data_IF_091570983032
#
_entry.id   IF_091570983032
#
_cell.length_a   1.000
_cell.length_b   1.000
_cell.length_c   1.000
_cell.angle_alpha   90.00
_cell.angle_beta   90.00
_cell.angle_gamma   90.00
#
_symmetry.space_group_name_H-M   'P 1'
#
loop_
_entity.id
_entity.type
_entity.pdbx_description
1 polymer ?
#
# COMPACT_ATOMS: atom_id res chain seq x y z
N UNK A 1 -11.79 -11.11 28.34
CA UNK A 1 -12.52 -11.45 27.21
C UNK A 1 -11.04 -11.44 26.03
N UNK A 2 -10.85 -12.04 25.19
CA UNK A 2 -9.50 -12.81 24.56
C UNK A 2 -10.25 -12.43 23.20
N UNK A 3 -9.49 -11.50 22.60
CA UNK A 3 -10.12 -11.11 21.33
C UNK A 3 -8.72 -11.11 20.60
N UNK A 4 -8.26 -11.84 18.60
CA UNK A 4 -7.14 -11.83 18.52
C UNK A 4 -7.38 -12.34 16.73
N UNK A 5 -6.16 -12.23 15.99
CA UNK A 5 -5.57 -12.83 14.98
C UNK A 5 -5.16 -13.76 15.10
N UNK A 6 -5.04 -15.45 14.52
CA UNK A 6 -4.78 -16.14 14.36
C UNK A 6 -3.71 -16.39 12.66
N UNK A 7 -2.43 -16.77 12.79
CA UNK A 7 -1.67 -16.93 11.56
C UNK A 7 -0.45 -17.76 11.74
N UNK A 8 0.44 -18.37 11.01
CA UNK A 8 1.46 -18.60 11.23
C UNK A 8 2.61 -17.61 11.51
N UNK A 9 2.40 -16.63 10.67
CA UNK A 9 3.20 -15.56 10.78
C UNK A 9 2.70 -13.98 10.79
N UNK A 10 3.11 -12.92 11.71
CA UNK A 10 1.90 -11.92 12.03
C UNK A 10 2.45 -10.55 12.13
N UNK A 11 4.01 -10.28 11.79
CA UNK A 11 5.02 -9.55 12.29
C UNK A 11 4.71 -7.74 11.91
N UNK A 12 3.59 -8.24 10.57
CA UNK A 12 3.32 -7.26 10.36
C UNK A 12 1.74 -6.56 10.13
N UNK A 13 0.74 -7.18 10.59
CA UNK A 13 -0.21 -7.17 10.73
C UNK A 13 -0.80 -5.68 11.33
N UNK A 14 -1.62 -4.97 10.99
CA UNK A 14 -2.44 -3.62 11.64
C UNK A 14 -3.80 -3.96 11.97
N UNK A 15 -4.06 -5.18 12.40
CA UNK A 15 -5.63 -6.02 12.80
C UNK A 15 -5.64 -5.30 14.03
N UNK A 16 -4.43 -5.60 14.69
CA UNK A 16 -4.00 -5.31 15.87
C UNK A 16 -4.76 -3.70 16.05
N UNK A 17 -4.17 -2.87 15.45
CA UNK A 17 -4.55 -1.53 16.01
C UNK A 17 -5.98 -0.77 15.32
N UNK A 18 -6.10 -1.70 13.95
CA UNK A 18 -7.49 -1.14 14.01
C UNK A 18 -8.64 -1.89 14.54
N UNK A 19 -8.28 -2.72 15.08
CA UNK A 19 -9.50 -3.99 16.12
C UNK A 19 -9.37 -3.20 17.75
N UNK A 20 -8.32 -1.95 18.05
CA UNK A 20 -8.09 -1.58 19.23
C UNK A 20 -8.37 -0.25 19.01
N UNK A 21 -8.25 0.21 17.97
CA UNK A 21 -9.05 1.66 17.61
C UNK A 21 -10.32 1.61 17.57
N UNK A 22 -11.13 0.61 17.76
CA UNK A 22 -12.32 0.71 17.97
C UNK A 22 -13.11 1.16 19.46
N UNK A 23 -12.09 0.94 20.69
CA UNK A 23 -12.18 1.39 22.10
C UNK A 23 -13.00 0.33 22.69
N UNK A 24 -13.41 -0.61 22.38
CA UNK A 24 -14.09 -1.90 22.89
C UNK A 24 -13.67 -2.85 23.47
N UNK A 25 -12.50 -3.93 22.77
CA UNK A 25 -12.36 -4.74 23.55
C UNK A 25 -10.47 -4.80 23.38
N UNK A 26 -9.65 -5.37 23.84
CA UNK A 26 -8.14 -5.53 23.26
C UNK A 26 -8.23 -6.84 22.90
N UNK A 27 -6.88 -6.68 21.76
CA UNK A 27 -6.63 -7.77 20.20
C UNK A 27 -5.99 -8.07 20.66
N UNK A 28 -5.21 -9.60 20.48
CA UNK A 28 -4.24 -9.91 20.38
C UNK A 28 -3.55 -10.42 19.14
N UNK A 29 -2.40 -10.84 18.70
CA UNK A 29 -1.35 -11.73 17.83
C UNK A 29 -0.73 -12.53 18.09
N UNK A 30 -1.47 -13.99 17.55
CA UNK A 30 -1.32 -15.12 17.61
C UNK A 30 -0.75 -15.82 17.11
N UNK A 31 0.66 -15.96 16.65
CA UNK A 31 1.61 -16.89 15.72
C UNK A 31 1.86 -18.24 16.28
N UNK A 32 0.70 -19.14 15.25
CA UNK A 32 0.69 -20.23 15.95
C UNK A 32 0.57 -21.61 15.16
N UNK A 33 2.15 -22.17 15.16
CA UNK A 33 2.12 -23.38 14.29
C UNK A 33 0.67 -24.08 14.07
N UNK A 34 0.72 -25.28 13.36
CA UNK A 34 -0.19 -26.16 12.98
C UNK A 34 -0.84 -26.97 14.15
N UNK A 35 -0.53 -27.62 15.37
CA UNK A 35 -0.42 -28.43 16.31
C UNK A 35 -0.80 -27.22 17.73
N UNK A 36 -0.54 -25.86 17.11
CA UNK A 36 -0.87 -25.12 18.32
C UNK A 36 -1.93 -24.30 18.16
N UNK A 37 -2.31 -24.46 16.54
CA UNK A 37 -3.53 -23.56 16.28
C UNK A 37 -4.55 -24.71 16.59
N UNK A 38 -4.47 -26.34 16.46
CA UNK A 38 -5.44 -26.58 16.90
C UNK A 38 -6.07 -27.26 17.83
N UNK A 39 -5.28 -27.07 18.87
CA UNK A 39 -4.98 -27.32 20.56
C UNK A 39 -5.82 -25.62 20.75
N UNK A 40 -5.02 -25.06 20.33
CA UNK A 40 -5.71 -23.52 20.81
C UNK A 40 -7.20 -23.11 20.89
N UNK A 41 -7.75 -23.48 19.49
CA UNK A 41 -9.03 -23.83 18.46
C UNK A 41 -9.97 -24.47 19.33
N UNK A 42 -9.33 -25.95 19.52
CA UNK A 42 -9.77 -26.82 20.44
C UNK A 42 -10.80 -26.28 22.30
N UNK A 43 -9.35 -25.20 22.70
CA UNK A 43 -9.31 -25.08 23.83
C UNK A 43 -11.24 -24.22 24.04
N UNK A 44 -11.55 -23.35 23.01
CA UNK A 44 -12.33 -22.29 23.03
C UNK A 44 -12.85 -21.15 24.05
N UNK A 45 -11.21 -20.97 24.52
CA UNK A 45 -10.93 -20.22 25.30
C UNK A 45 -10.57 -18.72 24.65
N UNK A 46 -11.83 -18.30 24.38
CA UNK A 46 -11.69 -16.57 23.59
C UNK A 46 -13.64 -16.49 23.07
N UNK A 47 -13.34 -14.84 23.42
CA UNK A 47 -14.56 -14.38 22.50
C UNK A 47 -14.78 -14.23 21.33
N UNK A 48 -13.96 -13.94 20.54
CA UNK A 48 -14.11 -13.69 18.93
C UNK A 48 -12.22 -14.04 17.98
N UNK A 49 -12.02 -14.40 17.39
CA UNK A 49 -10.79 -14.69 16.78
C UNK A 49 -11.14 -14.13 14.63
N UNK A 50 -10.17 -13.64 14.30
CA UNK A 50 -9.67 -13.09 13.23
C UNK A 50 -9.05 -14.72 12.80
N UNK A 51 -8.99 -15.08 11.93
CA UNK A 51 -8.05 -16.56 11.28
C UNK A 51 -7.14 -15.87 10.19
N UNK A 52 -6.12 -16.17 9.89
CA UNK A 52 -5.40 -15.62 8.53
C UNK A 52 -4.46 -16.68 8.00
N UNK A 53 -4.17 -17.11 6.66
CA UNK A 53 -3.30 -17.73 6.45
C UNK A 53 -2.36 -18.52 7.64
N UNK A 54 -2.09 -20.04 7.58
CA UNK A 54 -2.58 -20.87 6.34
C UNK A 54 -4.08 -20.96 7.36
N UNK A 55 -4.69 -21.12 8.10
CA UNK A 55 -5.76 -21.59 8.63
C UNK A 55 -6.87 -21.47 8.45
N UNK A 56 -7.59 -20.35 7.67
CA UNK A 56 -8.47 -20.25 6.97
C UNK A 56 -9.76 -21.21 6.41
N UNK A 57 -8.96 -22.38 5.86
CA UNK A 57 -9.38 -23.65 5.38
C UNK A 57 -9.81 -24.54 6.69
N UNK A 58 -8.43 -24.88 7.65
CA UNK A 58 -8.27 -25.75 8.61
C UNK A 58 -9.22 -25.86 9.76
N UNK A 59 -9.72 -24.11 10.31
CA UNK A 59 -11.04 -23.98 11.11
C UNK A 59 -12.32 -24.29 10.72
N UNK A 60 -12.61 -24.69 9.80
CA UNK A 60 -14.14 -25.05 9.54
C UNK A 60 -14.51 -26.19 10.31
N UNK A 61 -13.50 -27.39 10.19
CA UNK A 61 -14.11 -28.47 11.02
C UNK A 61 -14.47 -28.46 12.72
N UNK A 62 -13.58 -26.98 12.80
CA UNK A 62 -14.04 -26.74 14.72
C UNK A 62 -15.35 -25.72 14.96
N UNK A 63 -15.40 -25.42 13.98
CA UNK A 63 -17.11 -24.36 13.66
C UNK A 63 -18.16 -25.71 13.75
N UNK A 64 -18.93 -25.27 15.14
CA UNK A 64 -20.69 -25.92 15.31
C UNK A 64 -21.61 -25.06 13.75
N UNK A 65 -21.45 -23.84 14.05
CA UNK A 65 -21.93 -23.15 12.49
C UNK A 65 -20.88 -22.87 11.84
N UNK A 66 -21.32 -22.97 10.48
CA UNK A 66 -20.66 -21.98 9.24
C UNK A 66 -21.49 -21.21 8.88
N UNK A 67 -21.34 -20.12 8.13
CA UNK A 67 -22.42 -19.36 7.38
C UNK A 67 -22.75 -19.63 6.08
N UNK A 68 -23.73 -19.44 5.40
CA UNK A 68 -24.07 -19.67 3.93
C UNK A 68 -22.57 -19.26 2.74
N UNK A 69 -22.56 -17.50 3.37
CA UNK A 69 -21.44 -17.46 2.68
C UNK A 69 -20.00 -17.90 2.63
N UNK A 70 -19.47 -18.25 4.04
CA UNK A 70 -18.29 -18.89 4.24
C UNK A 70 -18.21 -20.51 3.65
N UNK A 71 -19.19 -20.92 3.74
CA UNK A 71 -19.21 -22.23 3.01
C UNK A 71 -19.27 -22.71 1.60
N UNK A 72 -19.84 -20.96 0.62
CA UNK A 72 -19.62 -21.07 -0.54
C UNK A 72 -18.31 -20.41 -0.65
N UNK A 73 -17.61 -19.82 -0.33
CA UNK A 73 -16.25 -18.94 -0.57
C UNK A 73 -15.31 -20.67 0.18
N UNK A 74 -15.55 -21.82 1.27
CA UNK A 74 -14.90 -22.64 1.31
C UNK A 74 -14.10 -22.20 2.15
N UNK A 75 -13.89 -21.14 2.90
CA UNK A 75 -13.14 -20.26 3.86
C UNK A 75 -13.66 -19.75 5.35
N UNK A 76 -13.15 -19.54 6.17
CA UNK A 76 -13.57 -18.89 7.61
C UNK A 76 -12.60 -18.07 7.96
N UNK A 77 -13.13 -16.43 8.33
CA UNK A 77 -11.40 -15.30 8.45
C UNK A 77 -12.00 -15.19 9.97
N UNK A 78 -13.17 -15.20 10.40
CA UNK A 78 -13.98 -14.69 11.22
C UNK A 78 -14.64 -15.72 12.13
N UNK A 79 -14.37 -15.75 13.62
CA UNK A 79 -15.23 -16.72 14.41
C UNK A 79 -15.69 -15.85 15.56
N UNK A 80 -16.68 -16.07 15.97
CA UNK A 80 -17.50 -15.87 16.91
C UNK A 80 -18.14 -16.54 17.89
N UNK A 81 -18.95 -16.33 18.99
CA UNK A 81 -20.06 -17.16 19.86
C UNK A 81 -21.68 -16.48 19.44
N UNK A 82 -22.26 -17.84 19.00
CA UNK A 82 -23.50 -16.64 19.19
C UNK A 82 -24.38 -18.59 20.29
N UNK A 83 -25.23 -17.64 20.95
CA UNK A 83 -25.88 -18.77 21.55
C UNK A 83 -25.30 -19.87 22.39
N UNK A 84 -23.77 -19.61 22.50
CA UNK A 84 -23.15 -20.80 23.23
C UNK A 84 -22.26 -21.49 21.79
N UNK A 85 -22.63 -21.49 20.59
CA UNK A 85 -22.01 -22.19 19.98
C UNK A 85 -20.85 -21.00 19.01
N UNK A 86 -19.92 -22.07 18.43
CA UNK A 86 -19.38 -20.90 17.75
C UNK A 86 -19.03 -21.13 16.55
N UNK A 87 -19.63 -20.24 16.11
CA UNK A 87 -19.78 -19.48 14.51
C UNK A 87 -18.77 -19.30 13.19
N UNK A 88 -18.62 -19.82 12.11
CA UNK A 88 -17.44 -19.17 11.39
C UNK A 88 -18.17 -18.41 10.12
N UNK A 89 -17.49 -17.33 9.94
CA UNK A 89 -18.14 -16.76 8.72
C UNK A 89 -16.68 -16.10 7.88
N UNK A 90 -17.04 -15.39 6.93
CA UNK A 90 -16.21 -14.77 5.83
C UNK A 90 -16.21 -13.38 5.81
N UNK A 91 -15.73 -12.14 6.84
CA UNK A 91 -15.55 -10.98 6.35
C UNK A 91 -14.40 -10.33 5.64
N UNK A 92 -13.39 -11.28 4.77
CA UNK A 92 -13.07 -10.50 3.33
C UNK A 92 -14.00 -10.26 2.32
N UNK A 93 -15.25 -10.78 2.33
CA UNK A 93 -15.79 -10.46 1.07
C UNK A 93 -16.81 -9.34 1.22
N UNK A 94 -16.79 -8.82 2.77
CA UNK A 94 -17.50 -7.39 3.05
C UNK A 94 -16.44 -6.86 2.93
N UNK A 95 -15.22 -7.28 2.72
CA UNK A 95 -13.79 -5.75 3.04
C UNK A 95 -13.20 -5.67 1.64
N UNK A 96 -13.46 -6.71 0.88
CA UNK A 96 -13.15 -6.86 -0.80
C UNK A 96 -13.98 -5.92 -1.62
N UNK A 97 -15.65 -6.07 -1.19
CA UNK A 97 -16.15 -5.12 -1.67
C UNK A 97 -16.51 -3.55 -1.32
N UNK A 98 -16.17 -3.38 -0.06
CA UNK A 98 -15.65 -1.66 0.50
C UNK A 98 -14.53 -1.47 -0.56
N UNK A 99 -13.26 -2.08 -0.64
CA UNK A 99 -12.40 -1.82 -1.50
C UNK A 99 -12.74 -1.22 -2.71
N UNK A 100 -13.59 -2.27 -2.96
CA UNK A 100 -13.57 -1.95 -4.81
C UNK A 100 -14.73 -0.78 -5.29
N UNK A 101 -15.77 -0.67 -4.00
CA UNK A 101 -16.76 0.34 -4.36
C UNK A 101 -15.69 1.60 -3.89
N UNK A 102 -15.25 1.62 -2.40
CA UNK A 102 -14.42 2.93 -2.59
C UNK A 102 -13.92 3.40 -3.67
N UNK A 103 -12.80 2.48 -4.58
CA UNK A 103 -12.32 2.88 -5.84
C UNK A 103 -13.12 3.22 -6.85
N UNK A 104 -14.30 3.60 -6.48
CA UNK A 104 -15.68 3.31 -7.83
C UNK A 104 -14.87 2.37 -9.00
N UNK A 105 -14.81 1.33 -8.69
CA UNK A 105 -14.50 0.43 -9.18
C UNK A 105 -16.07 -1.13 -9.55
N UNK A 106 -16.25 -1.39 -10.68
CA UNK A 106 -18.03 -1.81 -10.42
C UNK A 106 -17.85 -3.70 -11.39
N UNK A 107 -18.08 -4.88 -10.73
CA UNK A 107 -17.84 -5.98 -11.55
C UNK A 107 -18.92 -6.09 -12.79
N UNK A 108 -20.09 -5.04 -12.69
CA UNK A 108 -21.63 -5.55 -13.60
C UNK A 108 -21.17 -5.16 -14.82
N UNK A 109 -21.53 -6.61 -15.71
CA UNK A 109 -21.09 -6.92 -17.31
C UNK A 109 -19.74 -6.97 -17.25
N UNK A 110 -18.48 -6.97 -16.13
CA UNK A 110 -17.47 -7.14 -16.67
C UNK A 110 -16.45 -8.06 -16.83
N UNK A 111 -15.57 -8.20 -17.90
CA UNK A 111 -14.95 -9.33 -17.71
C UNK A 111 -13.68 -8.95 -16.55
N UNK A 112 -13.57 -9.87 -15.82
CA UNK A 112 -12.82 -10.27 -14.61
C UNK A 112 -11.24 -11.20 -14.69
N UNK A 113 -10.19 -10.90 -14.79
CA UNK A 113 -9.21 -11.60 -14.61
C UNK A 113 -8.91 -11.45 -13.21
N UNK A 114 -8.69 -13.06 -12.32
CA UNK A 114 -8.29 -13.06 -11.09
C UNK A 114 -6.76 -13.21 -11.06
N UNK A 115 -5.56 -13.19 -11.15
CA UNK A 115 -4.40 -13.48 -10.50
C UNK A 115 -4.17 -14.46 -9.37
N UNK A 116 -3.72 -15.56 -9.50
CA UNK A 116 -3.46 -16.92 -8.46
C UNK A 116 -4.99 -17.29 -8.44
N UNK A 117 -4.69 -18.82 -7.67
CA UNK A 117 -5.92 -19.80 -7.07
C UNK A 117 -5.69 -19.89 -5.54
N UNK A 118 -5.50 -18.94 -4.77
CA UNK A 118 -5.11 -19.29 -3.54
C UNK A 118 -6.44 -18.96 -2.95
N UNK A 119 -6.14 -19.28 -1.47
CA UNK A 119 -7.87 -18.70 -0.44
C UNK A 119 -8.16 -17.47 -0.82
N UNK A 120 -7.83 -16.05 -0.49
CA UNK A 120 -8.01 -14.60 -1.32
C UNK A 120 -8.80 -14.91 -2.80
N UNK A 121 -8.59 -15.82 -3.43
CA UNK A 121 -8.98 -15.78 -5.05
C UNK A 121 -10.48 -16.38 -4.69
N UNK A 122 -10.74 -17.10 -4.26
CA UNK A 122 -12.08 -18.16 -3.82
C UNK A 122 -13.13 -16.97 -3.37
N UNK A 123 -12.61 -15.86 -2.23
CA UNK A 123 -13.51 -14.73 -1.88
C UNK A 123 -13.59 -13.73 -3.79
N UNK A 124 -12.73 -13.29 -4.14
CA UNK A 124 -12.73 -12.62 -5.06
C UNK A 124 -13.79 -13.24 -6.08
N UNK A 125 -13.95 -14.31 -6.49
CA UNK A 125 -14.63 -15.13 -7.60
C UNK A 125 -15.68 -14.71 -6.88
N UNK A 126 -16.06 -15.35 -5.90
CA UNK A 126 -17.50 -14.75 -4.83
C UNK A 126 -17.90 -13.50 -5.18
N UNK A 127 -16.99 -12.85 -4.70
CA UNK A 127 -17.61 -10.94 -5.23
C UNK A 127 -18.26 -10.85 -6.32
N UNK A 128 -16.88 -11.20 -6.97
CA UNK A 128 -17.16 -10.87 -8.92
C UNK A 128 -18.39 -11.41 -9.03
N UNK A 129 -18.72 -12.74 -8.80
CA UNK A 129 -20.03 -13.53 -9.66
C UNK A 129 -21.36 -12.73 -8.78
N UNK A 130 -21.37 -12.32 -7.63
CA UNK A 130 -22.61 -12.13 -7.52
C UNK A 130 -22.41 -10.40 -7.13
N UNK A 131 -21.77 -9.99 -7.77
CA UNK A 131 -21.67 -8.20 -8.53
C UNK A 131 -22.17 -8.18 -10.24
N UNK A 132 -22.47 -9.81 -10.90
CA UNK A 132 -22.60 -9.51 -12.02
C UNK A 132 -21.70 -9.24 -12.97
N UNK A 133 -20.28 -9.98 -12.80
CA UNK A 133 -19.28 -10.31 -13.42
C UNK A 133 -19.84 -10.98 -14.68
N UNK A 134 -19.75 -10.55 -16.14
CA UNK A 134 -19.90 -11.06 -17.22
C UNK A 134 -19.06 -12.88 -17.46
N UNK A 135 -18.19 -12.50 -17.12
CA UNK A 135 -17.01 -13.92 -17.09
C UNK A 135 -15.87 -13.76 -16.25
N UNK A 136 -15.35 -14.78 -15.65
CA UNK A 136 -14.49 -14.70 -14.57
C UNK A 136 -13.39 -15.56 -14.78
N UNK A 137 -11.88 -14.64 -14.89
CA UNK A 137 -10.78 -15.51 -15.82
C UNK A 137 -9.96 -15.63 -14.58
N UNK A 138 -8.78 -16.95 -14.35
CA UNK A 138 -8.15 -17.30 -13.58
C UNK A 138 -7.59 -17.62 -14.31
N UNK A 139 -6.29 -17.23 -13.40
CA UNK A 139 -4.35 -16.97 -14.31
C UNK A 139 -3.33 -17.56 -13.22
N UNK A 140 -2.80 -18.93 -13.37
CA UNK A 140 -2.06 -19.41 -12.08
C UNK A 140 -0.59 -19.97 -13.34
N UNK A 141 0.74 -19.82 -12.67
CA UNK A 141 1.95 -20.17 -13.50
C UNK A 141 1.72 -21.47 -14.91
N UNK A 142 1.04 -22.62 -14.13
CA UNK A 142 0.94 -24.06 -15.04
C UNK A 142 -0.68 -24.04 -15.78
N UNK A 143 -1.20 -23.16 -15.97
CA UNK A 143 -2.97 -23.16 -16.48
C UNK A 143 -3.84 -24.91 -16.24
N UNK A 144 -3.45 -24.48 -14.69
CA UNK A 144 -4.47 -25.87 -14.16
C UNK A 144 -5.69 -26.03 -14.25
N UNK A 145 -6.68 -27.13 -14.39
CA UNK A 145 -7.85 -27.13 -14.61
C UNK A 145 -8.87 -26.10 -13.93
N UNK A 146 -10.07 -25.50 -15.30
CA UNK A 146 -10.20 -24.41 -14.74
C UNK A 146 -9.70 -22.84 -15.00
N UNK A 147 -8.73 -23.18 -14.87
CA UNK A 147 -7.40 -21.74 -14.79
C UNK A 147 -6.62 -21.53 -16.55
N UNK A 148 -6.43 -20.41 -16.71
CA UNK A 148 -5.79 -19.85 -17.86
C UNK A 148 -4.18 -19.63 -17.56
N UNK A 149 -3.14 -20.19 -17.99
CA UNK A 149 -1.49 -19.77 -18.21
C UNK A 149 -1.20 -18.12 -18.48
N UNK A 150 -0.26 -18.03 -17.62
CA UNK A 150 0.20 -16.39 -18.06
C UNK A 150 0.52 -15.91 -19.61
N UNK A 151 0.75 -16.98 -20.38
CA UNK A 151 1.01 -17.11 -21.60
C UNK A 151 0.15 -16.72 -22.27
N UNK A 152 -1.46 -17.43 -22.28
CA UNK A 152 -2.48 -16.96 -22.93
C UNK A 152 -2.97 -15.67 -22.50
N UNK A 153 -2.36 -14.92 -21.43
CA UNK A 153 -3.40 -13.50 -21.20
C UNK A 153 -2.92 -12.45 -22.74
N UNK A 154 -2.14 -12.84 -23.21
CA UNK A 154 -1.42 -12.28 -24.68
C UNK A 154 -3.17 -12.18 -25.16
N UNK A 155 -3.55 -13.20 -25.50
CA UNK A 155 -5.01 -12.90 -26.43
C UNK A 155 -6.34 -12.78 -25.98
N UNK A 156 -6.17 -11.99 -24.67
CA UNK A 156 -7.26 -11.50 -23.56
C UNK A 156 -7.11 -9.85 -23.02
N UNK A 157 -7.07 -9.23 -24.91
CA UNK A 157 -7.03 -7.59 -24.54
C UNK A 157 -8.49 -6.70 -23.98
N UNK A 158 -9.30 -7.82 -23.76
CA UNK A 158 -11.16 -7.34 -23.77
C UNK A 158 -10.99 -7.37 -22.15
N UNK A 159 -10.11 -7.41 -21.28
CA UNK A 159 -10.29 -7.67 -19.65
C UNK A 159 -10.35 -6.80 -19.21
N UNK A 160 -11.46 -6.40 -18.08
CA UNK A 160 -11.92 -5.18 -18.23
C UNK A 160 -11.60 -4.59 -16.64
N UNK A 161 -11.56 -5.66 -15.74
CA UNK A 161 -11.27 -5.95 -14.34
C UNK A 161 -9.73 -6.71 -13.97
N UNK A 162 -8.63 -6.09 -13.12
CA UNK A 162 -7.74 -7.27 -12.91
C UNK A 162 -7.72 -7.07 -11.63
N UNK A 163 -7.74 -8.04 -10.58
CA UNK A 163 -7.97 -8.36 -8.90
C UNK A 163 -6.74 -9.05 -9.07
N UNK A 164 -5.81 -8.47 -8.34
CA UNK A 164 -4.09 -9.34 -7.90
C UNK A 164 -4.27 -10.14 -6.87
N UNK A 165 -4.84 -11.63 -6.78
CA UNK A 165 -4.77 -12.17 -5.22
C UNK A 165 -3.21 -13.17 -4.63
N UNK A 166 -2.25 -12.67 -5.62
CA UNK A 166 -1.16 -13.44 -5.70
C UNK A 166 -0.21 -12.53 -4.44
N UNK A 167 0.63 -13.59 -4.05
CA UNK A 167 1.88 -12.38 -3.11
C UNK A 167 3.07 -11.61 -4.15
N UNK A 168 2.86 -11.74 -5.16
CA UNK A 168 3.34 -11.10 -6.15
C UNK A 168 3.60 -9.22 -5.95
N UNK A 169 5.11 -8.57 -5.53
CA UNK A 169 4.78 -7.53 -5.52
C UNK A 169 4.94 -7.41 -3.86
N UNK A 170 4.88 -7.82 -3.13
CA UNK A 170 5.44 -7.80 -1.94
C UNK A 170 7.17 -8.39 -1.76
N UNK A 171 7.54 -7.68 -0.53
CA UNK A 171 8.77 -8.00 -0.11
C UNK A 171 9.13 -9.24 -0.28
N UNK A 172 10.51 -9.81 -0.36
CA UNK A 172 11.23 -8.71 -1.36
C UNK A 172 11.36 -8.92 -2.60
N UNK A 173 10.39 -8.92 -3.02
CA UNK A 173 10.22 -9.15 -4.69
C UNK A 173 9.14 -8.08 -5.16
N UNK A 174 9.08 -6.62 -4.46
CA UNK A 174 7.85 -5.69 -4.38
C UNK A 174 8.23 -4.81 -6.12
N UNK A 175 9.38 -4.98 -6.63
CA UNK A 175 9.93 -4.19 -7.95
C UNK A 175 9.14 -5.21 -9.01
N UNK A 176 8.46 -6.29 -8.54
CA UNK A 176 8.19 -7.21 -10.00
C UNK A 176 6.47 -7.13 -9.86
N UNK A 177 6.46 -7.42 -10.83
CA UNK A 177 4.99 -7.39 -11.49
C UNK A 177 4.53 -8.70 -12.60
N UNK A 178 3.44 -9.36 -11.99
CA UNK A 178 3.22 -10.88 -12.87
C UNK A 178 2.68 -10.19 -14.54
N UNK A 179 2.14 -9.25 -14.56
CA UNK A 179 1.97 -8.70 -15.96
C UNK A 179 2.01 -6.95 -15.94
N UNK A 180 2.18 -6.41 -17.54
CA UNK A 180 2.05 -5.48 -17.47
C UNK A 180 0.74 -4.51 -17.92
N UNK A 181 0.36 -3.53 -17.37
CA UNK A 181 -1.60 -3.35 -17.81
C UNK A 181 -0.97 -2.52 -19.12
N UNK A 182 0.41 -2.28 -20.07
CA UNK A 182 -0.02 -1.83 -21.61
C UNK A 182 -0.46 -2.95 -21.77
N UNK A 183 -0.41 -4.52 -21.69
CA UNK A 183 -1.04 -5.59 -22.32
C UNK A 183 -2.84 -5.65 -22.70
N UNK A 184 -3.35 -4.21 -21.54
CA UNK A 184 -4.69 -4.68 -21.04
C UNK A 184 -5.35 -3.23 -21.64
N UNK A 185 -5.49 -3.19 -23.18
CA UNK A 185 -6.25 -1.49 -23.20
C UNK A 185 -7.69 -1.48 -22.81
N UNK A 186 -8.44 -2.66 -22.57
CA UNK A 186 -9.66 -2.46 -21.83
C UNK A 186 -9.90 -2.56 -20.50
N UNK A 187 -8.86 -2.15 -19.94
CA UNK A 187 -8.67 -2.21 -18.64
C UNK A 187 -8.81 -1.09 -18.40
N UNK A 188 -10.39 -0.88 -16.82
CA UNK A 188 -10.66 0.00 -16.24
C UNK A 188 -10.30 0.07 -14.82
N UNK A 189 -9.98 -1.07 -14.30
CA UNK A 189 -10.21 -1.01 -12.86
C UNK A 189 -8.90 -2.39 -12.48
N UNK A 190 -8.24 -2.00 -11.39
CA UNK A 190 -7.09 -3.04 -10.42
C UNK A 190 -7.62 -2.77 -8.93
N UNK A 191 -7.48 -3.92 -8.62
CA UNK A 191 -7.51 -4.43 -7.17
C UNK A 191 -6.15 -5.22 -6.83
N UNK A 192 -5.41 -4.68 -6.01
CA UNK A 192 -4.62 -5.49 -5.64
C UNK A 192 -5.08 -5.56 -3.93
N UNK A 193 -4.86 -7.30 -3.40
CA UNK A 193 -5.65 -7.48 -2.13
C UNK A 193 -3.89 -7.17 -0.81
N UNK A 194 -3.07 -7.08 -1.43
CA UNK A 194 -1.79 -6.58 -0.96
C UNK A 194 -1.40 -4.75 -0.76
N UNK A 195 -1.22 -4.49 0.53
CA UNK A 195 -0.98 -3.53 1.47
C UNK A 195 0.44 -3.26 1.65
N UNK A 196 1.00 -4.05 1.49
CA UNK A 196 2.63 -3.99 1.64
C UNK A 196 3.47 -4.47 0.91
N UNK A 197 3.61 -3.36 -0.10
CA UNK A 197 3.71 -1.78 0.23
C UNK A 197 2.44 -1.64 -0.47
N UNK A 198 2.08 -0.42 0.30
CA UNK A 198 1.22 0.66 -0.51
C UNK A 198 0.90 1.06 -1.91
N UNK A 199 1.63 0.44 -2.72
CA UNK A 199 1.65 0.62 -3.84
C UNK A 199 2.59 -0.42 -4.17
N UNK A 200 2.16 -1.41 -4.91
CA UNK A 200 3.43 -2.26 -5.74
C UNK A 200 3.28 -1.75 -7.60
N UNK A 201 3.91 -2.70 -7.89
CA UNK A 201 4.05 -1.70 -9.78
C UNK A 201 3.05 -1.99 -10.25
N UNK A 202 2.09 -2.81 -10.03
CA UNK A 202 0.81 -2.67 -10.62
C UNK A 202 -0.03 -1.63 -10.67
N UNK A 203 -0.41 -1.44 -9.30
CA UNK A 203 -0.87 -0.28 -8.83
C UNK A 203 -0.14 0.84 -9.48
N UNK A 204 1.14 1.21 -9.54
CA UNK A 204 2.08 2.10 -10.14
C UNK A 204 1.75 2.07 -11.84
N UNK A 205 1.42 0.95 -12.24
CA UNK A 205 1.15 0.99 -13.53
C UNK A 205 -0.74 1.61 -13.84
N UNK A 206 -1.55 1.67 -12.90
CA UNK A 206 -2.54 1.54 -12.95
C UNK A 206 -3.23 3.16 -12.83
N UNK A 207 -2.34 3.78 -12.24
CA UNK A 207 -1.86 4.99 -11.72
C UNK A 207 -1.53 6.34 -13.07
N UNK A 208 -0.25 5.45 -13.29
CA UNK A 208 0.11 6.57 -14.22
C UNK A 208 -0.66 6.52 -15.78
N UNK A 209 -1.77 5.30 -15.89
CA UNK A 209 -2.54 5.08 -16.76
C UNK A 209 -4.30 5.81 -16.62
N UNK A 210 -4.58 6.83 -15.17
CA UNK A 210 -5.73 6.81 -14.55
C UNK A 210 -6.42 5.96 -14.84
N UNK A 211 -6.17 4.38 -14.43
CA UNK A 211 -7.03 3.35 -13.96
C UNK A 211 -7.21 3.23 -12.79
N UNK A 212 -8.42 3.47 -12.48
CA UNK A 212 -9.10 3.31 -11.18
C UNK A 212 -8.63 1.84 -9.93
N UNK A 213 -7.93 2.35 -9.03
CA UNK A 213 -7.28 1.50 -8.36
C UNK A 213 -7.18 1.27 -7.23
N UNK A 214 -7.19 0.28 -6.41
CA UNK A 214 -7.30 0.01 -4.88
C UNK A 214 -6.15 -1.01 -4.59
N UNK A 215 -5.24 -0.73 -3.22
CA UNK A 215 -4.44 -1.91 -2.27
C UNK A 215 -5.35 -2.67 -1.47
N UNK A 216 -5.17 -3.42 -0.55
CA UNK A 216 -5.58 -4.16 0.25
C UNK A 216 -5.85 -3.29 1.80
N UNK A 217 -5.24 -2.62 2.10
CA UNK A 217 -5.51 -1.78 3.35
C UNK A 217 -7.42 -1.18 3.34
N UNK A 218 -7.99 -1.10 2.58
CA UNK A 218 -9.25 -0.27 2.81
C UNK A 218 -9.95 -1.84 3.05
N UNK A 219 -9.71 -2.94 2.68
CA UNK A 219 -10.01 -4.05 2.72
C UNK A 219 -9.91 -4.47 4.09
N UNK A 220 -8.67 -4.38 4.62
CA UNK A 220 -8.11 -4.76 6.07
C UNK A 220 -8.91 -4.15 7.05
N UNK A 221 -9.44 -2.77 6.94
CA UNK A 221 -10.15 -2.23 7.54
C UNK A 221 -11.56 -2.71 7.84
N UNK A 222 -12.01 -2.79 6.62
CA UNK A 222 -13.33 -3.12 6.40
C UNK A 222 -13.75 -4.19 6.90
N UNK A 223 -13.01 -5.55 6.81
CA UNK A 223 -13.32 -6.47 7.15
C UNK A 223 -13.03 -6.93 8.61
N UNK A 224 -12.28 -6.06 9.19
CA UNK A 224 -11.99 -6.17 11.18
C UNK A 224 -13.05 -5.19 11.44
N UNK A 225 -13.79 -4.12 10.74
CA UNK A 225 -15.29 -3.52 11.79
C UNK A 225 -16.65 -4.60 11.21
N UNK A 226 -15.90 -5.13 10.14
CA UNK A 226 -17.61 -6.06 10.05
C UNK A 226 -16.96 -7.31 11.26
N UNK A 227 -15.78 -7.79 11.18
CA UNK A 227 -15.94 -8.37 12.26
C UNK A 227 -15.94 -8.06 13.71
N UNK A 228 -15.85 -7.09 14.24
CA UNK A 228 -16.02 -6.46 15.05
C UNK A 228 -17.92 -6.65 15.70
N UNK A 229 -18.73 -6.43 14.32
CA UNK A 229 -20.05 -6.78 14.47
C UNK A 229 -20.29 -7.77 15.01
N UNK A 230 -19.78 -8.95 14.11
CA UNK A 230 -19.89 -10.40 14.77
C UNK A 230 -19.74 -10.84 16.34
N UNK A 231 -18.14 -10.20 16.89
CA UNK A 231 -17.34 -10.17 17.85
C UNK A 231 -18.44 -9.88 19.50
N UNK A 232 -19.60 -8.55 19.01
CA UNK A 232 -19.95 -7.90 19.94
C UNK A 232 -21.62 -7.92 19.79
N UNK A 233 -22.03 -8.54 18.40
CA UNK A 233 -23.57 -8.89 18.19
C UNK A 233 -24.10 -6.96 18.00
N UNK A 234 -23.53 -6.32 17.67
CA UNK A 234 -23.83 -5.11 17.52
C UNK A 234 -23.50 -4.28 15.73
N UNK A 235 -23.72 -3.55 15.45
CA UNK A 235 -24.10 -3.07 14.34
C UNK A 235 -23.39 -1.71 13.72
N UNK A 236 -23.12 -0.93 12.72
CA UNK A 236 -22.43 0.45 12.88
C UNK A 236 -20.92 0.50 13.09
N UNK A 237 -19.91 -0.06 13.39
CA UNK A 237 -18.45 -0.43 13.44
C UNK A 237 -18.72 0.15 11.86
N UNK A 238 -18.87 -0.48 10.80
CA UNK A 238 -18.14 -0.42 9.16
C UNK A 238 -18.07 1.52 8.96
N UNK A 239 -18.98 2.49 9.73
CA UNK A 239 -19.15 3.77 9.86
C UNK A 239 -17.70 4.21 9.83
N UNK A 240 -17.05 3.77 10.43
CA UNK A 240 -15.59 4.23 11.38
C UNK A 240 -14.70 3.86 10.06
N UNK A 241 -14.57 2.97 8.93
CA UNK A 241 -13.35 2.71 7.84
C UNK A 241 -12.97 3.84 7.40
N UNK A 242 -13.82 4.89 6.76
CA UNK A 242 -12.55 6.13 6.66
C UNK A 242 -11.70 6.98 7.32
N UNK A 243 -12.28 6.77 8.78
CA UNK A 243 -11.32 7.21 9.49
C UNK A 243 -10.45 6.76 9.90
N UNK A 244 -10.66 5.69 10.12
CA UNK A 244 -9.62 4.56 10.83
C UNK A 244 -8.19 4.27 9.58
N UNK A 245 -9.45 4.08 7.99
CA UNK A 245 -7.90 3.97 7.06
C UNK A 245 -7.08 5.72 6.72
N UNK A 246 -7.42 6.63 7.29
CA UNK A 246 -7.35 8.03 7.20
C UNK A 246 -5.87 7.92 8.08
N UNK A 247 -6.65 7.44 9.77
CA UNK A 247 -5.36 7.84 10.67
C UNK A 247 -4.26 6.47 9.88
N UNK A 248 -4.65 5.53 9.82
CA UNK A 248 -3.20 4.93 9.58
C UNK A 248 -2.50 5.25 8.27
N UNK A 249 -3.20 5.78 6.99
CA UNK A 249 -2.27 5.96 6.00
C UNK A 249 -1.07 7.42 6.36
N UNK A 250 -1.97 8.47 7.71
CA UNK A 250 -1.24 9.10 7.87
C UNK A 250 -0.34 8.78 8.68
N UNK A 251 -0.44 7.43 9.27
CA UNK A 251 1.21 7.18 10.54
C UNK A 251 1.71 6.08 9.47
N UNK A 252 1.29 5.80 8.43
CA UNK A 252 2.92 4.78 7.93
C UNK A 252 2.96 5.19 6.42
N UNK A 253 2.43 5.73 5.96
CA UNK A 253 2.37 6.37 4.56
C UNK A 253 3.88 7.44 4.49
N UNK A 254 4.86 7.08 3.81
CA UNK A 254 5.94 8.12 3.34
C UNK A 254 5.49 9.90 2.85
N UNK A 255 5.80 10.84 3.36
CA UNK A 255 6.13 12.05 2.59
C UNK A 255 6.87 12.18 1.94
N UNK A 256 7.32 12.19 0.54
CA UNK A 256 8.13 12.55 -0.15
C UNK A 256 8.63 13.73 -0.58
N UNK A 257 9.76 14.59 -0.12
CA UNK A 257 9.57 16.15 -0.95
C UNK A 257 10.34 15.86 -2.18
N UNK A 258 9.91 16.59 -3.44
CA UNK A 258 10.36 16.92 -4.24
C UNK A 258 10.66 18.45 -4.75
N UNK A 259 11.73 18.81 -5.56
CA UNK A 259 11.55 20.09 -6.02
C UNK A 259 13.27 20.48 -6.05
N UNK A 260 13.49 21.69 -6.93
CA UNK A 260 14.69 22.38 -7.09
C UNK A 260 15.41 22.30 -5.81
N UNK A 261 17.20 22.18 -6.41
CA UNK A 261 18.16 22.87 -4.71
C UNK A 261 17.64 23.68 -4.26
N UNK A 262 17.50 24.05 -2.88
CA UNK A 262 16.83 25.20 -2.76
C UNK A 262 15.77 25.42 -2.30
N UNK A 263 14.70 24.90 -2.53
CA UNK A 263 13.61 25.11 -2.28
C UNK A 263 13.38 25.19 -1.28
N UNK A 264 14.01 24.19 -0.04
CA UNK A 264 13.19 24.28 1.32
C UNK A 264 13.01 22.91 1.92
N UNK A 265 13.27 22.07 1.09
CA UNK A 265 13.04 20.45 1.89
C UNK A 265 13.35 20.30 2.68
N UNK A 266 14.24 20.57 3.33
CA UNK A 266 15.14 20.20 4.40
C UNK A 266 14.14 20.63 5.30
N UNK A 267 14.38 21.90 5.19
CA UNK A 267 13.49 23.37 6.60
C UNK A 267 12.31 22.73 6.63
N UNK A 268 11.48 22.47 5.25
CA UNK A 268 9.94 21.86 5.37
C UNK A 268 9.91 20.77 5.94
N UNK A 269 10.54 19.80 5.67
CA UNK A 269 10.40 18.30 6.21
C UNK A 269 10.56 18.58 7.52
N UNK A 270 11.59 19.11 8.50
CA UNK A 270 11.96 18.33 9.94
C UNK A 270 10.25 19.13 10.22
N UNK A 271 9.96 20.07 10.18
CA UNK A 271 8.54 20.29 10.62
C UNK A 271 7.43 19.63 10.34
N UNK A 272 7.13 19.22 9.13
CA UNK A 272 6.29 18.33 8.80
C UNK A 272 5.93 17.05 9.44
N UNK A 273 7.60 16.56 9.49
CA UNK A 273 7.95 15.04 10.38
C UNK A 273 7.07 15.37 12.02
N UNK A 274 7.76 17.13 12.59
CA UNK A 274 7.45 16.94 13.83
C UNK A 274 5.58 17.04 14.34
N UNK A 275 5.41 17.97 13.19
CA UNK A 275 3.57 18.20 13.49
C UNK A 275 2.88 16.67 13.05
N UNK A 276 3.74 15.59 11.92
CA UNK A 276 2.87 14.32 11.53
C UNK A 276 3.11 13.38 12.89
N UNK A 277 4.16 13.22 13.14
CA UNK A 277 4.81 12.55 14.29
C UNK A 277 5.48 11.54 13.65
N UNK A 278 6.53 11.95 12.61
CA UNK A 278 7.14 11.05 11.62
C UNK A 278 8.78 11.20 11.52
N UNK A 279 9.21 10.31 11.08
CA UNK A 279 10.73 10.19 11.13
C UNK A 279 11.13 11.21 10.37
N UNK A 280 12.07 12.50 10.30
CA UNK A 280 12.87 13.12 9.40
C UNK A 280 14.06 12.78 8.87
N UNK A 281 14.25 12.68 7.01
CA UNK A 281 14.97 11.99 6.24
C UNK A 281 15.58 12.28 5.58
N UNK A 282 16.85 12.70 5.17
CA UNK A 282 17.29 14.17 4.82
C UNK A 282 18.10 12.76 3.43
N UNK A 283 17.56 12.65 2.28
CA UNK A 283 18.17 11.64 1.34
C UNK A 283 19.72 11.52 1.24
N UNK A 284 19.98 12.92 0.69
CA UNK A 284 21.94 13.31 0.71
C UNK A 284 22.65 13.09 2.01
N UNK A 285 22.20 13.26 2.79
CA UNK A 285 23.13 12.38 4.48
C UNK A 285 22.64 11.23 4.32
N UNK A 286 22.00 10.36 3.95
CA UNK A 286 21.73 8.76 4.10
C UNK A 286 22.85 8.20 3.42
N UNK A 287 23.09 9.19 1.97
CA UNK A 287 24.22 9.08 0.64
C UNK A 287 25.71 9.01 1.85
N UNK A 288 25.53 10.42 1.70
CA UNK A 288 27.24 11.10 2.58
C UNK A 288 27.64 9.33 3.89
N UNK A 289 26.74 9.45 4.67
CA UNK A 289 26.80 8.39 5.43
C UNK A 289 27.55 6.91 5.47
N UNK A 290 26.21 6.56 3.98
CA UNK A 290 26.69 5.19 3.71
C UNK A 290 28.35 5.41 2.77
N UNK A 291 28.59 6.47 2.59
CA UNK A 291 30.02 6.55 1.04
C UNK A 291 30.89 6.59 2.34
N UNK A 292 30.47 7.24 3.70
CA UNK A 292 31.70 7.55 4.40
C UNK A 292 32.67 8.66 3.76
N UNK A 293 31.58 9.45 2.65
CA UNK A 293 32.06 10.75 2.16
C UNK A 293 31.10 11.90 1.63
N UNK A 294 31.47 13.34 1.73
CA UNK A 294 30.42 14.43 1.04
C UNK A 294 30.43 14.48 -0.30
N UNK A 295 29.23 14.42 -0.28
CA UNK A 295 28.61 14.38 -1.86
C UNK A 295 29.34 15.14 -2.76
N UNK A 296 30.55 16.38 -2.60
CA UNK A 296 31.50 16.77 -3.18
C UNK A 296 32.66 15.64 -3.53
N UNK A 297 33.15 15.54 -2.30
CA UNK A 297 34.30 14.08 -2.55
C UNK A 297 34.11 13.33 -3.38
N UNK A 298 32.24 12.92 -3.38
CA UNK A 298 32.00 11.31 -4.48
C UNK A 298 31.83 11.95 -5.81
N UNK A 299 31.41 13.13 -6.60
CA UNK A 299 31.97 13.50 -7.64
C UNK A 299 32.79 13.98 -7.80
N UNK A 300 34.18 14.14 -6.86
CA UNK A 300 35.34 14.32 -7.11
C UNK A 300 35.97 13.35 -7.56
N UNK A 301 35.83 11.97 -6.93
CA UNK A 301 36.71 10.77 -6.54
C UNK A 301 35.88 9.82 -7.73
N UNK A 302 34.45 9.87 -7.71
CA UNK A 302 33.81 8.78 -8.45
C UNK A 302 33.49 9.02 -9.78
N UNK A 303 33.06 10.36 -10.01
CA UNK A 303 32.21 11.09 -11.22
C UNK A 303 30.60 10.96 -10.75
N UNK A 304 29.59 11.46 -11.64
CA UNK A 304 28.33 11.70 -11.57
C UNK A 304 27.51 10.46 -11.46
N UNK A 305 28.24 9.42 -12.12
CA UNK A 305 27.24 8.09 -12.44
C UNK A 305 27.57 7.40 -11.57
N UNK A 306 28.69 7.45 -10.77
CA UNK A 306 28.35 7.09 -9.11
C UNK A 306 27.72 7.10 -8.10
N UNK A 307 27.18 8.26 -7.84
CA UNK A 307 26.45 9.60 -6.81
C UNK A 307 25.67 8.76 -6.97
N UNK A 308 25.20 8.75 -8.56
CA UNK A 308 23.60 8.56 -9.04
C UNK A 308 23.40 7.18 -8.94
N UNK A 309 23.89 6.08 -9.09
CA UNK A 309 24.09 4.45 -8.52
C UNK A 309 23.82 4.67 -6.79
N UNK A 310 24.62 5.77 -6.05
CA UNK A 310 24.14 5.63 -4.54
C UNK A 310 22.60 6.64 -4.54
N UNK A 311 22.10 7.17 -4.94
CA UNK A 311 21.26 7.93 -5.14
C UNK A 311 20.09 6.74 -5.39
N UNK A 312 20.27 6.01 -6.47
CA UNK A 312 18.85 5.02 -6.67
C UNK A 312 18.78 3.72 -5.44
N UNK A 313 20.36 3.79 -4.78
CA UNK A 313 20.53 2.86 -3.77
C UNK A 313 19.61 3.41 -2.53
N UNK A 314 20.33 4.68 -2.09
CA UNK A 314 19.33 5.48 -1.08
C UNK A 314 17.60 5.41 -1.48
N UNK A 315 17.21 5.73 -2.85
CA UNK A 315 15.97 5.67 -2.79
C UNK A 315 14.78 4.39 -2.28
N UNK A 316 15.81 3.23 -3.05
CA UNK A 316 15.36 2.15 -2.58
C UNK A 316 15.14 0.93 -1.08
N UNK A 317 16.19 2.02 -0.61
CA UNK A 317 16.70 1.97 0.90
C UNK A 317 15.08 2.40 1.55
N UNK A 318 15.35 3.92 1.35
CA UNK A 318 14.22 4.54 2.08
C UNK A 318 12.91 4.37 1.52
N UNK A 319 12.49 4.07 0.32
CA UNK A 319 11.14 3.59 -0.26
C UNK A 319 10.56 2.61 0.51
N UNK A 320 11.52 1.47 1.19
CA UNK A 320 10.97 0.28 1.75
C UNK A 320 10.33 0.88 3.05
N UNK A 321 10.29 1.87 3.63
CA UNK A 321 10.38 2.19 5.04
C UNK A 321 9.19 2.89 5.03
N UNK A 322 8.56 3.23 6.36
CA UNK A 322 7.09 3.24 6.81
C UNK A 322 6.91 4.63 7.56
N UNK A 323 6.28 5.59 7.58
CA UNK A 323 5.92 6.68 8.49
C UNK A 323 7.34 8.00 8.31
N UNK A 324 8.08 8.02 7.11
CA UNK A 324 9.24 9.00 7.18
C UNK A 324 8.39 10.39 6.39
N UNK A 325 9.02 11.50 6.67
CA UNK A 325 9.27 13.12 5.77
C UNK A 325 10.67 12.92 5.23
N UNK A 326 10.61 12.00 3.68
CA UNK A 326 11.75 12.50 3.09
C UNK A 326 11.75 13.20 2.20
N UNK A 327 13.36 14.31 2.55
CA UNK A 327 13.67 15.02 1.76
C UNK A 327 14.73 14.61 0.72
N UNK A 328 14.42 14.41 -0.25
CA UNK A 328 15.18 14.10 -1.57
C UNK A 328 16.30 14.91 -2.35
N UNK A 329 17.55 14.94 -3.24
CA UNK A 329 18.10 15.36 -3.69
C UNK A 329 17.73 16.13 -4.72
N UNK A 330 17.79 17.22 -5.28
CA UNK A 330 17.26 17.74 -6.80
C UNK A 330 17.02 16.84 -8.16
N UNK A 331 18.33 16.23 -8.21
CA UNK A 331 18.42 15.21 -9.28
C UNK A 331 17.85 13.84 -9.41
N UNK A 332 16.63 13.60 -8.19
CA UNK A 332 16.41 12.39 -7.45
C UNK A 332 15.22 11.70 -8.96
N UNK A 333 14.61 12.38 -9.71
CA UNK A 333 13.95 12.22 -10.43
C UNK A 333 14.04 12.33 -12.18
N UNK A 334 15.14 12.77 -12.51
CA UNK A 334 15.67 12.21 -12.99
C UNK A 334 16.10 10.72 -13.68
N UNK A 335 16.18 10.05 -12.77
CA UNK A 335 16.04 8.54 -12.78
C UNK A 335 14.58 7.73 -12.27
N UNK A 336 13.63 7.11 -13.23
CA UNK A 336 12.63 6.84 -12.86
C UNK A 336 12.47 5.68 -11.97
N UNK A 337 12.99 4.77 -12.06
CA UNK A 337 13.32 3.70 -11.08
C UNK A 337 13.37 4.56 -9.69
N UNK A 338 14.13 5.40 -9.26
CA UNK A 338 14.15 6.20 -8.15
C UNK A 338 12.47 6.45 -7.18
N UNK A 339 12.05 7.27 -8.53
CA UNK A 339 10.55 7.95 -7.99
C UNK A 339 9.70 6.40 -8.05
N UNK A 340 9.62 5.32 -8.76
CA UNK A 340 9.27 4.02 -8.77
C UNK A 340 9.33 3.41 -7.28
N UNK A 341 10.46 3.72 -6.68
CA UNK A 341 10.52 3.12 -5.44
C UNK A 341 10.88 3.64 -4.29
N UNK A 342 10.53 5.32 -4.17
CA UNK A 342 10.08 6.08 -3.50
C UNK A 342 8.47 6.28 -3.43
N UNK A 343 7.93 5.87 -4.79
CA UNK A 343 6.46 5.92 -4.70
C UNK A 343 5.67 5.01 -3.78
N UNK A 344 6.25 3.55 -3.75
CA UNK A 344 6.14 2.85 -3.03
C UNK A 344 5.04 2.87 -2.10
N UNK A 345 5.65 2.96 -0.66
CA UNK A 345 5.37 3.65 0.42
C UNK A 345 5.01 5.23 0.68
N UNK A 346 5.32 5.92 -0.35
CA UNK A 346 5.45 7.39 -0.24
C UNK A 346 4.16 8.28 -1.34
N UNK A 347 3.71 8.82 -0.67
CA UNK A 347 3.86 10.19 -1.33
C UNK A 347 4.12 11.34 -1.67
N UNK A 348 4.30 11.25 -3.44
CA UNK A 348 5.61 12.72 -3.54
C UNK A 348 4.46 13.91 -3.63
N UNK A 349 5.58 14.96 -3.16
CA UNK A 349 5.03 16.04 -3.07
C UNK A 349 6.29 17.17 -3.79
N UNK A 350 5.74 17.91 -4.92
CA UNK A 350 6.52 18.77 -5.57
C UNK A 350 6.66 20.11 -4.24
N UNK A 351 7.09 20.64 -4.37
CA UNK A 351 7.88 22.23 -2.98
C UNK A 351 8.08 23.18 -4.71
N UNK A 352 6.85 24.11 -4.78
CA UNK A 352 7.68 24.82 -5.64
C UNK A 352 8.09 26.00 -5.05
N UNK A 353 8.69 26.81 -5.42
CA UNK A 353 9.45 28.08 -5.09
C UNK A 353 10.37 29.04 -6.12
N UNK A 354 10.03 30.06 -6.28
CA UNK A 354 10.59 30.66 -7.39
C UNK A 354 11.98 30.70 -7.90
N UNK A 355 12.35 31.10 -9.05
CA UNK A 355 14.21 30.16 -8.81
C UNK A 355 14.63 31.82 -8.56
N UNK A 356 14.48 32.73 -8.27
CA UNK A 356 14.81 33.79 -7.43
C UNK A 356 15.07 34.20 -6.26
N UNK A 357 14.24 33.00 -5.42
CA UNK A 357 14.04 33.03 -3.99
C UNK A 357 14.86 31.78 -3.54
N UNK A 358 15.45 30.96 -4.50
CA UNK A 358 16.36 29.56 -4.29
C UNK A 358 17.11 29.92 -3.45
N UNK A 359 17.98 29.25 -2.62
CA UNK A 359 18.89 29.63 -1.16
C UNK A 359 20.13 28.71 -2.01
N UNK A 360 21.36 29.66 -2.66
CA UNK A 360 22.73 28.81 -3.44
C UNK A 360 23.50 28.52 -2.41
N UNK A 361 23.69 28.45 -1.55
CA UNK A 361 24.57 27.95 -0.46
C UNK A 361 24.83 26.83 -0.51
N UNK A 362 26.29 26.21 -0.66
CA UNK A 362 26.69 24.91 -0.12
C UNK A 362 26.50 24.01 -1.44
N UNK A 363 25.94 24.49 -2.63
CA UNK A 363 25.32 23.92 -3.76
C UNK A 363 26.80 23.84 -4.93
N UNK A 364 27.31 22.41 -5.36
CA UNK A 364 28.28 22.31 -6.21
C UNK A 364 27.67 22.71 -7.42
N UNK A 365 26.63 21.98 -7.77
CA UNK A 365 25.99 22.37 -9.05
C UNK A 365 25.16 23.58 -9.88
N UNK A 366 24.69 24.30 -8.57
CA UNK A 366 23.70 25.67 -8.32
C UNK A 366 24.39 27.13 -8.44
N UNK A 367 25.85 27.18 -8.56
CA UNK A 367 26.64 28.21 -8.31
C UNK A 367 26.62 29.61 -9.74
N UNK A 368 25.40 28.95 -10.54
CA UNK A 368 25.61 29.80 -11.81
C UNK A 368 23.85 29.98 -12.17
N UNK A 369 23.46 31.40 -11.78
CA UNK A 369 22.33 31.47 -12.45
C UNK A 369 21.31 31.18 -13.77
N UNK A 370 22.56 30.85 -14.63
CA UNK A 370 22.07 30.23 -16.11
C UNK A 370 21.91 28.94 -15.99
N UNK A 371 22.99 28.13 -15.26
CA UNK A 371 22.96 27.34 -15.01
C UNK A 371 21.71 26.39 -14.05
N UNK A 372 21.25 26.86 -13.27
CA UNK A 372 19.76 26.86 -12.69
C UNK A 372 18.57 26.91 -13.08
N UNK A 373 18.77 27.87 -14.36
CA UNK A 373 17.36 28.15 -15.08
C UNK A 373 17.24 27.19 -16.29
N UNK A 374 18.29 26.02 -16.62
CA UNK A 374 18.43 25.04 -17.21
C UNK A 374 18.20 23.94 -16.90
N UNK A 375 18.59 23.97 -15.44
CA UNK A 375 18.15 22.77 -14.40
C UNK A 375 16.59 22.67 -14.20
N UNK A 376 16.44 24.14 -14.08
CA UNK A 376 14.99 24.01 -13.64
C UNK A 376 14.40 23.56 -15.23
N UNK A 377 14.29 23.95 -16.27
CA UNK A 377 14.01 23.80 -17.18
C UNK A 377 13.77 21.67 -17.75
N UNK A 378 15.12 21.39 -17.37
CA UNK A 378 15.17 19.87 -17.82
C UNK A 378 14.09 19.32 -16.49
N UNK A 379 14.33 19.75 -15.50
CA UNK A 379 13.36 18.80 -14.19
C UNK A 379 12.18 19.55 -13.59
N UNK A 380 11.46 20.53 -14.16
CA UNK A 380 10.30 20.95 -14.02
C UNK A 380 9.01 19.95 -14.70
N UNK A 381 9.13 19.57 -15.71
CA UNK A 381 8.11 18.59 -16.27
C UNK A 381 8.40 17.19 -15.40
N UNK A 382 9.39 16.69 -14.75
CA UNK A 382 9.84 15.91 -14.44
C UNK A 382 8.94 15.86 -12.85
N UNK A 383 9.04 16.77 -11.84
CA UNK A 383 8.73 17.37 -11.25
C UNK A 383 7.23 16.98 -10.74
N UNK A 384 6.35 17.88 -12.07
CA UNK A 384 4.88 17.63 -12.47
C UNK A 384 4.53 16.40 -12.90
N UNK A 385 5.47 15.60 -13.22
CA UNK A 385 4.92 14.55 -13.75
C UNK A 385 5.02 13.10 -12.24
N UNK A 386 5.75 13.40 -11.38
CA UNK A 386 5.79 12.43 -10.83
C UNK A 386 5.10 12.64 -9.42
N UNK A 387 5.01 14.03 -9.68
CA UNK A 387 4.18 14.46 -8.19
C UNK A 387 2.72 14.15 -8.15
N UNK A 388 2.29 13.95 -6.68
CA UNK A 388 0.45 13.40 -6.36
C UNK A 388 -0.05 14.77 -5.72
N UNK A 389 0.54 15.76 -5.48
CA UNK A 389 0.35 16.39 -4.99
C UNK A 389 1.65 17.85 -5.11
N UNK A 390 1.00 19.21 -6.04
CA UNK A 390 2.06 20.21 -5.82
C UNK A 390 1.82 21.17 -4.84
N UNK A 391 3.02 21.67 -4.41
CA UNK A 391 2.64 22.87 -3.49
C UNK A 391 3.56 23.85 -3.55
N UNK A 392 2.99 25.25 -3.57
CA UNK A 392 3.70 26.47 -3.04
C UNK A 392 4.32 26.76 -2.10
N UNK A 393 5.20 27.00 -1.73
CA UNK A 393 5.78 27.22 -0.56
C UNK A 393 5.63 29.04 -0.18
N UNK A 394 5.15 29.42 0.71
CA UNK A 394 4.98 30.74 1.40
C UNK A 394 5.83 31.24 2.16
N UNK A 395 5.97 32.96 2.11
CA UNK A 395 7.35 33.14 3.13
C UNK A 395 6.79 32.12 5.10
N UNK A 396 7.58 32.25 5.31
CA UNK A 396 7.47 31.94 6.21
C UNK A 396 7.53 30.05 6.45
N UNK A 397 8.63 29.56 7.49
CA UNK A 397 8.52 27.85 6.91
C UNK A 397 7.45 26.71 7.90
N UNK A 398 7.32 27.50 8.88
CA UNK A 398 5.52 27.00 10.01
C UNK A 398 4.46 27.32 9.29
N UNK A 399 4.32 28.73 8.24
CA UNK A 399 3.37 28.60 7.52
C UNK A 399 3.07 27.89 6.48
N UNK A 400 3.91 27.33 5.85
CA UNK A 400 4.25 26.89 4.56
C UNK A 400 3.90 25.62 5.34
N UNK A 401 4.90 25.06 6.28
CA UNK A 401 4.03 23.38 6.91
C UNK A 401 2.67 23.97 7.01
N UNK A 402 1.62 24.37 7.89
CA UNK A 402 0.18 24.53 8.27
C UNK A 402 -0.22 24.29 7.10
N UNK A 403 0.10 24.95 5.78
CA UNK A 403 -0.29 24.76 4.79
C UNK A 403 -0.43 23.41 4.03
N UNK A 404 0.81 22.99 4.08
CA UNK A 404 0.66 22.06 3.46
C UNK A 404 0.12 20.49 4.12
N UNK A 405 0.41 20.88 5.66
CA UNK A 405 0.07 19.73 6.17
C UNK A 405 -1.90 19.63 6.29
N UNK A 406 -2.65 20.57 5.91
CA UNK A 406 -3.72 21.15 5.43
C UNK A 406 -4.54 20.52 3.87
N UNK A 407 -3.48 20.15 3.50
CA UNK A 407 -3.16 19.53 1.60
C UNK A 407 -2.63 17.82 1.79
N UNK A 408 -2.30 17.36 2.99
CA UNK A 408 -2.05 15.85 2.99
C UNK A 408 -3.01 15.31 4.11
N UNK A 409 -3.61 15.87 5.43
CA UNK A 409 -5.21 15.75 5.66
C UNK A 409 -6.24 15.53 4.48
#
# INVERSE_FOLDING_TARGET
MTYGLIGEKLGHSYSQQIHESLGKYSYQLFSLSKTEFESFIAARNFDGLNITIPYKKAVIPFCDQVSDLAREIGAVNTLYFRDGQLCGTNTDYQGFLYAAQAAGISFENKKVLILGNGGTSLMARKAAKDQGARRILITTRRGEAGCISYEELSSHKDIDLIVNTTPAGTYPHNGESLIDLADFPACSGVIDVIYNPFSTVLLQQARERGIACTNGLPMLVAQATAAAEYFLGETGFQQHNESILHQLRRQIENIVLIGMPGCGKTTLGKLLAEKLGKSFVDMDSVIEQTAGKSIPEIFAESGEAHFRSLETEAARSLGKEKGQVIATGGGVVLRPENMAALGQNGRIVFLQRPLDELAMEGRPLSKDRAALAHMYEVRLPLYEAYSQLSFQTVPGAEESAARLLALLD
#
